data_IF_373823782406
#
_entry.id   IF_373823782406
#
_cell.length_a   1.000
_cell.length_b   1.000
_cell.length_c   1.000
_cell.angle_alpha   90.00
_cell.angle_beta   90.00
_cell.angle_gamma   90.00
#
_symmetry.space_group_name_H-M   'P 1'
#
loop_
_entity.id
_entity.type
_entity.pdbx_description
1 polymer ?
#
# COMPACT_ATOMS: atom_id res chain seq x y z
N UNK A 1 -42.25 -7.64 -11.72
CA UNK A 1 -41.73 -6.27 -11.24
C UNK A 1 -39.77 -6.41 -12.00
N UNK A 2 -39.65 -5.85 -12.96
CA UNK A 2 -37.95 -5.95 -13.26
C UNK A 2 -37.17 -4.98 -12.09
N UNK A 3 -36.51 -5.55 -11.61
CA UNK A 3 -35.56 -4.77 -10.81
C UNK A 3 -34.56 -4.29 -11.65
N UNK A 4 -33.97 -3.10 -11.47
CA UNK A 4 -32.78 -2.13 -12.01
C UNK A 4 -31.79 -3.20 -11.89
N UNK A 5 -30.90 -3.29 -13.04
CA UNK A 5 -29.43 -3.81 -12.08
C UNK A 5 -28.61 -2.47 -12.25
N UNK A 6 -27.87 -2.87 -10.44
CA UNK A 6 -26.92 -2.31 -9.75
C UNK A 6 -25.70 -2.41 -10.89
N UNK A 7 -25.41 -1.27 -11.09
CA UNK A 7 -24.21 -0.47 -11.46
C UNK A 7 -22.83 -1.12 -10.65
N UNK A 8 -22.35 -2.18 -11.48
CA UNK A 8 -20.73 -2.84 -10.15
C UNK A 8 -19.50 -2.05 -11.06
N UNK A 9 -18.68 -1.73 -10.44
CA UNK A 9 -17.35 -0.84 -10.56
C UNK A 9 -16.50 -1.20 -9.65
N UNK A 10 -15.51 -1.53 -10.31
CA UNK A 10 -13.96 -1.73 -9.45
C UNK A 10 -14.28 -0.54 -8.81
N UNK A 11 -13.82 -1.44 -7.25
CA UNK A 11 -13.85 -0.16 -6.29
C UNK A 11 -12.56 0.38 -6.38
N UNK A 12 -12.28 1.94 -6.59
CA UNK A 12 -11.26 2.29 -6.62
C UNK A 12 -11.17 3.48 -7.29
N UNK A 13 -10.05 4.67 -6.71
CA UNK A 13 -9.75 6.23 -6.74
C UNK A 13 -10.29 6.69 -8.08
N UNK A 14 -10.21 5.83 -9.05
CA UNK A 14 -10.00 6.28 -10.55
C UNK A 14 -11.76 6.51 -10.59
N UNK A 15 -11.32 8.07 -10.68
CA UNK A 15 -12.82 9.07 -11.72
C UNK A 15 -12.74 8.39 -13.08
N UNK A 16 -13.09 7.02 -13.95
CA UNK A 16 -12.76 7.18 -14.51
C UNK A 16 -13.92 8.07 -15.71
N UNK A 17 -13.66 8.68 -16.65
CA UNK A 17 -14.36 9.47 -17.57
C UNK A 17 -15.80 8.10 -18.14
N UNK A 18 -16.28 8.38 -17.65
CA UNK A 18 -17.97 7.73 -18.57
C UNK A 18 -17.30 6.72 -19.24
N UNK A 19 -16.75 5.75 -18.61
CA UNK A 19 -16.55 4.52 -19.13
C UNK A 19 -18.43 3.96 -19.86
N UNK A 20 -17.88 3.58 -21.05
CA UNK A 20 -19.22 2.43 -21.73
C UNK A 20 -19.84 1.37 -20.60
N UNK A 21 -20.78 0.90 -20.55
CA UNK A 21 -21.21 0.40 -19.78
C UNK A 21 -21.45 -1.24 -20.51
N UNK A 22 -21.27 -2.17 -19.90
CA UNK A 22 -21.43 -3.43 -20.37
C UNK A 22 -22.23 -3.83 -19.74
N UNK A 23 -23.53 -4.43 -20.01
CA UNK A 23 -24.85 -5.24 -19.63
C UNK A 23 -24.40 -6.76 -20.05
N UNK A 24 -24.56 -7.60 -18.64
CA UNK A 24 -23.50 -9.05 -18.72
C UNK A 24 -25.45 -9.31 -18.09
N UNK A 25 -26.03 -10.20 -18.70
CA UNK A 25 -27.28 -11.42 -18.57
C UNK A 25 -26.85 -11.93 -17.48
N UNK A 26 -27.48 -12.70 -16.51
CA UNK A 26 -26.64 -13.93 -15.61
C UNK A 26 -28.49 -14.44 -15.95
N UNK A 27 -28.31 -16.02 -16.91
CA UNK A 27 -29.34 -16.69 -16.63
C UNK A 27 -28.70 -18.25 -15.97
N UNK A 28 -29.43 -18.79 -14.74
CA UNK A 28 -28.96 -19.62 -14.34
C UNK A 28 -30.33 -20.74 -14.38
N UNK A 29 -30.41 -21.78 -15.14
CA UNK A 29 -31.75 -22.35 -15.50
C UNK A 29 -32.09 -23.38 -14.17
N UNK A 30 -31.58 -23.84 -13.37
CA UNK A 30 -31.44 -24.49 -12.12
C UNK A 30 -32.01 -23.87 -11.29
N UNK A 31 -31.92 -22.73 -10.87
CA UNK A 31 -32.63 -21.77 -10.08
C UNK A 31 -33.57 -20.93 -10.45
N UNK A 32 -34.01 -20.94 -12.05
CA UNK A 32 -34.57 -20.04 -12.48
C UNK A 32 -34.10 -18.37 -12.46
N UNK A 33 -33.25 -18.21 -12.37
CA UNK A 33 -32.47 -17.12 -11.64
C UNK A 33 -32.11 -16.62 -13.50
N UNK A 34 -33.06 -14.92 -13.63
CA UNK A 34 -32.64 -14.33 -14.99
C UNK A 34 -32.38 -12.75 -14.43
N UNK A 35 -31.56 -12.28 -14.41
CA UNK A 35 -31.17 -10.82 -14.11
C UNK A 35 -30.10 -10.62 -15.19
N UNK A 36 -29.71 -9.13 -14.74
CA UNK A 36 -29.12 -7.81 -15.97
C UNK A 36 -28.15 -7.75 -14.45
N UNK A 37 -26.69 -7.37 -15.16
CA UNK A 37 -25.72 -6.26 -14.51
C UNK A 37 -25.16 -5.87 -14.92
N UNK A 38 -25.24 -4.45 -15.00
CA UNK A 38 -24.33 -3.15 -15.90
C UNK A 38 -22.83 -3.45 -14.98
N UNK A 39 -22.00 -3.50 -15.65
CA UNK A 39 -20.36 -3.32 -15.22
C UNK A 39 -19.63 -1.97 -15.82
N UNK A 40 -19.07 -1.79 -15.51
CA UNK A 40 -17.90 -0.62 -16.28
C UNK A 40 -17.19 -1.55 -16.40
N UNK A 41 -16.96 -0.78 -17.91
CA UNK A 41 -15.67 -1.40 -18.72
C UNK A 41 -14.47 -0.73 -18.42
N UNK A 42 -13.18 -1.22 -17.97
CA UNK A 42 -12.27 -0.67 -17.61
C UNK A 42 -11.39 -0.33 -18.94
N UNK A 43 -11.01 0.84 -18.81
CA UNK A 43 -10.26 1.65 -19.50
C UNK A 43 -9.25 0.82 -19.96
N UNK A 44 -9.22 0.43 -22.42
CA UNK A 44 -8.27 -0.60 -22.00
C UNK A 44 -6.63 0.30 -22.00
N UNK A 45 -6.87 1.46 -22.33
CA UNK A 45 -5.35 2.28 -22.16
C UNK A 45 -4.78 2.53 -20.97
N UNK A 46 -5.46 1.76 -19.72
CA UNK A 46 -5.05 1.98 -18.56
C UNK A 46 -3.36 1.36 -18.07
N UNK A 47 -3.14 2.40 -17.42
CA UNK A 47 -1.67 1.72 -17.23
C UNK A 47 -1.36 0.32 -16.17
N UNK A 48 -0.75 -0.09 -16.79
CA UNK A 48 -0.84 -1.67 -15.93
C UNK A 48 0.73 -0.93 -14.97
N UNK A 49 0.41 -1.69 -13.73
CA UNK A 49 1.88 -1.56 -13.00
C UNK A 49 2.43 -3.06 -13.21
N UNK A 50 3.70 -3.99 -13.22
CA UNK A 50 4.47 -4.59 -13.47
C UNK A 50 4.23 -5.44 -12.04
N UNK A 51 4.39 -4.62 -11.09
CA UNK A 51 4.66 -4.69 -9.80
C UNK A 51 4.21 -3.60 -8.55
N UNK A 52 3.27 -4.22 -7.91
CA UNK A 52 2.86 -3.08 -6.90
C UNK A 52 2.99 -3.45 -5.38
N UNK A 53 3.50 -2.74 -4.50
CA UNK A 53 3.33 -2.91 -3.23
C UNK A 53 2.52 -2.72 -2.09
N UNK A 54 2.56 -3.95 -0.97
CA UNK A 54 1.66 -3.16 0.04
C UNK A 54 2.33 -3.13 1.06
N UNK A 55 2.40 -2.28 2.21
CA UNK A 55 2.65 -2.30 3.15
C UNK A 55 2.07 -3.24 4.56
N UNK A 56 2.88 -3.66 5.32
CA UNK A 56 2.19 -4.36 6.91
C UNK A 56 2.01 -2.80 7.67
N UNK A 57 1.12 -3.34 8.13
CA UNK A 57 0.23 -2.32 9.09
C UNK A 57 1.16 -1.33 9.61
N UNK A 58 1.53 -0.30 9.59
CA UNK A 58 2.47 0.88 10.39
C UNK A 58 2.05 1.26 11.90
N UNK A 59 2.65 1.77 12.91
CA UNK A 59 2.03 2.32 13.84
C UNK A 59 3.04 2.89 15.05
N UNK A 60 3.03 3.68 15.56
CA UNK A 60 4.27 4.06 16.63
C UNK A 60 5.45 4.72 16.17
N UNK A 61 5.13 5.02 14.67
CA UNK A 61 6.51 5.24 13.85
C UNK A 61 7.24 5.98 14.43
N UNK A 62 6.99 7.25 14.63
CA UNK A 62 7.75 8.43 15.86
C UNK A 62 8.58 7.51 16.81
N UNK A 63 8.81 6.27 17.28
CA UNK A 63 9.98 5.95 18.13
C UNK A 63 11.07 5.63 16.78
N UNK A 64 10.78 4.95 16.04
CA UNK A 64 11.94 4.73 15.11
C UNK A 64 12.74 5.25 14.39
N UNK A 65 11.73 6.49 13.91
CA UNK A 65 12.13 8.15 13.50
C UNK A 65 13.25 8.36 14.52
N UNK A 66 12.55 8.45 15.72
CA UNK A 66 13.31 9.59 16.79
C UNK A 66 14.84 8.75 16.65
N UNK A 67 15.04 7.24 16.94
CA UNK A 67 16.21 6.33 16.75
C UNK A 67 17.32 6.56 15.74
N UNK A 68 16.41 6.68 14.45
CA UNK A 68 16.81 6.32 13.39
C UNK A 68 16.53 7.45 12.63
N UNK A 69 16.28 9.41 12.15
CA UNK A 69 16.26 9.82 11.16
C UNK A 69 16.08 9.51 9.87
N UNK A 70 14.65 9.63 9.46
CA UNK A 70 14.52 9.80 8.12
C UNK A 70 14.82 8.11 7.54
N UNK A 71 14.38 7.16 8.16
CA UNK A 71 14.55 6.20 7.99
C UNK A 71 13.28 5.15 7.14
N UNK A 72 12.08 6.10 7.48
CA UNK A 72 10.81 5.71 7.03
C UNK A 72 10.54 6.24 5.64
N UNK A 73 11.17 7.31 5.36
CA UNK A 73 11.57 8.07 3.78
C UNK A 73 11.96 6.81 3.12
N UNK A 74 14.07 6.87 3.62
CA UNK A 74 14.85 5.73 3.39
C UNK A 74 13.64 4.70 2.85
N UNK A 75 12.94 3.77 3.33
CA UNK A 75 12.32 2.58 3.16
C UNK A 75 11.38 2.36 2.21
N UNK A 76 10.83 3.40 2.13
CA UNK A 76 10.04 3.84 0.95
C UNK A 76 10.72 3.85 0.11
N UNK A 77 11.45 5.15 -0.27
CA UNK A 77 12.45 5.35 -1.45
C UNK A 77 13.18 4.05 -1.99
N UNK A 78 13.67 3.28 -1.27
CA UNK A 78 14.17 1.84 -1.67
C UNK A 78 12.87 1.23 -2.20
N UNK A 79 11.62 1.10 -2.29
CA UNK A 79 10.76 0.12 -3.06
C UNK A 79 9.94 0.97 -4.31
N UNK A 80 9.99 2.12 -4.13
CA UNK A 80 9.89 3.15 -5.47
C UNK A 80 10.57 3.17 -6.38
N UNK A 81 11.59 3.98 -5.88
CA UNK A 81 12.83 4.03 -6.46
C UNK A 81 14.08 3.45 -6.77
N UNK A 82 14.60 2.58 -6.16
CA UNK A 82 15.41 1.40 -6.39
C UNK A 82 14.19 0.06 -6.87
N UNK A 83 13.81 -0.75 -6.13
CA UNK A 83 12.85 -1.51 -6.48
C UNK A 83 12.21 -0.88 -7.99
N UNK A 84 11.83 -0.06 -7.99
CA UNK A 84 11.15 0.47 -9.26
C UNK A 84 9.48 -0.28 -9.17
N UNK A 85 8.80 -0.33 -7.89
CA UNK A 85 7.91 -0.60 -7.65
C UNK A 85 6.15 0.31 -8.67
N UNK A 86 5.78 0.11 -9.31
CA UNK A 86 4.81 0.94 -9.74
C UNK A 86 3.75 1.94 -9.43
N UNK A 87 3.33 1.08 -8.02
CA UNK A 87 2.55 1.53 -7.14
C UNK A 87 2.81 1.01 -5.56
N UNK A 88 2.51 1.70 -4.86
CA UNK A 88 3.07 1.42 -3.15
C UNK A 88 1.89 2.08 -2.55
N UNK A 89 1.20 0.87 -1.48
CA UNK A 89 0.21 1.71 -0.49
C UNK A 89 0.51 1.09 0.63
N UNK A 90 0.56 2.17 1.42
CA UNK A 90 1.39 2.46 2.74
C UNK A 90 0.16 2.43 4.22
N UNK A 91 -0.10 1.80 4.51
CA UNK A 91 -1.34 1.46 5.83
C UNK A 91 -0.55 1.74 7.03
N UNK A 92 -1.37 2.79 7.38
CA UNK A 92 -1.03 3.66 8.85
C UNK A 92 -2.06 3.17 10.28
N UNK A 93 -1.76 2.54 11.04
CA UNK A 93 -3.03 2.46 11.95
C UNK A 93 -3.30 3.48 12.84
N UNK A 94 -2.02 4.50 13.38
CA UNK A 94 -2.47 5.17 14.22
C UNK A 94 -2.06 7.03 13.16
N UNK A 95 -1.24 6.91 12.01
CA UNK A 95 -1.28 8.17 11.78
C UNK A 95 0.38 8.37 11.98
N UNK A 96 0.67 8.08 12.45
CA UNK A 96 2.44 8.86 13.16
C UNK A 96 3.19 8.65 11.55
N UNK A 97 2.86 7.85 10.45
CA UNK A 97 3.81 7.47 9.32
C UNK A 97 3.60 9.06 8.91
N UNK A 98 2.79 9.61 8.93
CA UNK A 98 2.45 10.62 7.67
C UNK A 98 3.53 12.21 7.78
N UNK A 99 4.19 12.40 9.00
CA UNK A 99 5.10 13.86 8.76
C UNK A 99 6.26 13.25 8.16
N UNK A 100 6.84 12.14 7.88
CA UNK A 100 7.55 11.67 7.37
C UNK A 100 7.29 11.23 5.72
N UNK A 101 6.13 10.96 5.17
CA UNK A 101 6.10 10.54 4.08
C UNK A 101 5.26 11.59 3.10
N UNK A 102 4.47 12.45 3.70
CA UNK A 102 3.63 13.18 2.87
C UNK A 102 4.06 14.26 1.88
N UNK A 103 5.37 14.32 1.69
CA UNK A 103 6.20 14.90 0.82
C UNK A 103 5.84 13.51 -0.43
N UNK A 104 5.98 12.46 -0.61
CA UNK A 104 5.43 11.80 -1.35
C UNK A 104 4.69 11.40 -1.77
N UNK A 105 3.64 11.53 -0.82
CA UNK A 105 2.40 11.25 -1.53
C UNK A 105 1.55 12.72 -2.16
N UNK A 106 1.77 14.00 -2.11
CA UNK A 106 1.56 15.14 -3.09
C UNK A 106 2.51 14.86 -3.99
N UNK A 107 3.46 14.15 -4.51
CA UNK A 107 4.12 14.00 -5.37
C UNK A 107 3.43 12.99 -6.06
N UNK A 108 2.40 12.31 -5.57
CA UNK A 108 2.00 11.04 -6.02
C UNK A 108 2.88 9.15 -6.49
N UNK A 109 3.90 9.69 -5.36
CA UNK A 109 4.59 8.25 -5.36
C UNK A 109 4.20 7.25 -4.67
N UNK A 110 3.34 7.60 -3.70
CA UNK A 110 2.62 6.18 -2.97
C UNK A 110 1.27 6.61 -2.58
N UNK A 111 0.46 5.74 -2.30
CA UNK A 111 -1.09 5.90 -1.85
C UNK A 111 -0.79 5.87 -0.36
N UNK A 112 -1.12 6.41 0.32
CA UNK A 112 -0.91 6.58 2.24
C UNK A 112 -2.17 6.90 2.84
N UNK A 113 -2.61 5.09 3.77
CA UNK A 113 -3.64 5.36 4.02
C UNK A 113 -3.71 5.61 6.14
N UNK A 114 -3.86 7.21 5.93
CA UNK A 114 -3.80 7.53 7.82
C UNK A 114 -5.02 6.79 8.00
N UNK A 115 -4.95 6.21 9.42
CA UNK A 115 -5.80 5.91 10.81
C UNK A 115 -6.57 4.42 9.80
N UNK A 116 -6.21 3.97 9.34
CA UNK A 116 -6.70 2.63 8.55
C UNK A 116 -7.79 1.94 9.05
N UNK A 117 -8.68 2.12 9.01
CA UNK A 117 -9.58 1.08 9.46
C UNK A 117 -10.92 1.06 8.97
N UNK A 118 -11.41 0.67 8.74
CA UNK A 118 -13.09 0.27 7.48
C UNK A 118 -13.93 0.71 8.40
N UNK A 119 -13.82 0.15 9.88
CA UNK A 119 -14.93 0.53 11.15
C UNK A 119 -14.37 0.67 12.31
N UNK A 120 -14.85 1.75 12.72
CA UNK A 120 -14.73 2.38 14.48
C UNK A 120 -14.20 1.06 15.19
N UNK A 121 -14.84 -0.40 15.31
CA UNK A 121 -14.73 -1.48 15.65
C UNK A 121 -13.50 -2.25 15.48
N UNK A 122 -12.85 -1.91 14.10
CA UNK A 122 -11.55 -2.31 13.37
C UNK A 122 -10.64 -1.81 13.64
N UNK A 123 -11.09 0.11 14.18
CA UNK A 123 -10.06 0.64 14.47
C UNK A 123 -9.40 0.75 16.07
N UNK A 124 -10.41 0.34 16.67
CA UNK A 124 -10.19 0.13 18.48
C UNK A 124 -9.71 -1.26 18.47
N UNK A 125 -10.04 -2.08 17.65
CA UNK A 125 -9.11 -3.57 17.82
C UNK A 125 -7.81 -3.25 17.16
N UNK A 126 -7.74 -2.47 16.22
CA UNK A 126 -6.48 -2.05 15.56
C UNK A 126 -5.06 -1.49 16.52
N UNK A 127 -6.25 -0.51 17.55
CA UNK A 127 -5.41 0.32 18.66
C UNK A 127 -5.00 -0.22 19.87
N UNK A 128 -5.92 -1.41 20.74
CA UNK A 128 -6.04 -1.71 21.69
C UNK A 128 -6.36 -3.33 21.32
N UNK A 129 -6.03 -3.97 20.30
CA UNK A 129 -5.84 -5.32 20.11
C UNK A 129 -4.74 -5.91 19.71
N UNK A 130 -4.82 -6.77 18.73
CA UNK A 130 -3.59 -7.17 18.04
C UNK A 130 -3.41 -6.52 16.45
N UNK A 131 -2.54 -5.61 16.54
CA UNK A 131 -2.31 -5.03 14.84
C UNK A 131 -2.22 -6.54 13.89
N UNK A 132 -1.84 -7.47 14.15
CA UNK A 132 -1.93 -8.14 13.07
C UNK A 132 -3.86 -8.62 12.84
N UNK A 133 -4.40 -8.21 13.35
CA UNK A 133 -5.88 -8.85 13.35
C UNK A 133 -6.25 -7.70 11.91
N UNK A 134 -5.55 -6.56 11.83
CA UNK A 134 -5.97 -5.50 10.95
C UNK A 134 -4.80 -5.13 10.19
N UNK A 135 -3.98 -6.49 9.40
CA UNK A 135 -2.75 -7.14 8.91
C UNK A 135 -3.51 -7.85 7.43
N UNK A 136 -4.21 -9.18 7.34
CA UNK A 136 -4.69 -9.89 6.77
C UNK A 136 -6.05 -8.65 6.34
N UNK A 137 -6.74 -7.92 7.04
CA UNK A 137 -7.80 -6.65 5.97
C UNK A 137 -7.30 -5.62 5.11
N UNK A 138 -6.07 -5.36 5.57
CA UNK A 138 -5.50 -4.17 4.88
C UNK A 138 -4.68 -5.16 4.05
N UNK A 139 -3.80 -6.21 3.66
CA UNK A 139 -3.79 -7.04 2.70
C UNK A 139 -4.86 -7.42 1.93
N UNK A 140 -5.69 -7.67 2.13
CA UNK A 140 -7.18 -8.31 1.01
C UNK A 140 -7.70 -6.81 0.90
N UNK A 141 -7.36 -5.90 1.30
CA UNK A 141 -8.02 -4.41 0.25
C UNK A 141 -7.13 -4.06 -0.86
N UNK A 142 -5.55 -3.89 -0.15
CA UNK A 142 -4.61 -3.67 -1.11
C UNK A 142 -4.60 -4.92 -2.38
N UNK A 143 -4.59 -6.14 -2.40
CA UNK A 143 -4.88 -6.80 -3.31
C UNK A 143 -6.00 -6.50 -4.57
N UNK A 144 -6.99 -6.33 -3.59
CA UNK A 144 -8.28 -5.83 -4.55
C UNK A 144 -8.33 -4.67 -4.83
N UNK A 145 -7.71 -3.48 -4.32
CA UNK A 145 -7.29 -2.64 -4.78
C UNK A 145 -6.73 -2.12 -6.64
N UNK A 146 -5.39 -3.40 -5.96
CA UNK A 146 -4.65 -3.38 -7.37
C UNK A 146 -4.86 -4.55 -8.42
N UNK A 147 -6.49 -5.07 -7.78
CA UNK A 147 -6.89 -6.03 -9.03
C UNK A 147 -7.15 -5.85 -10.48
N UNK A 148 -6.30 -6.33 -11.31
CA UNK A 148 -5.90 -5.60 -12.42
C UNK A 148 -5.56 -4.53 -12.94
N UNK A 149 -5.09 -3.76 -11.82
CA UNK A 149 -4.21 -2.36 -12.11
C UNK A 149 -2.45 -2.92 -11.89
N UNK A 150 -2.73 -4.02 -11.61
CA UNK A 150 -1.07 -4.52 -11.35
C UNK A 150 -0.91 -6.41 -12.14
N UNK A 151 -0.23 -6.45 -12.32
CA UNK A 151 0.67 -7.88 -12.45
C UNK A 151 0.89 -8.85 -11.33
N UNK A 152 1.85 -8.17 -10.33
CA UNK A 152 2.19 -8.70 -9.28
C UNK A 152 1.65 -7.42 -8.49
N UNK A 153 1.79 -8.20 -7.26
CA UNK A 153 1.18 -7.41 -5.62
C UNK A 153 2.43 -8.06 -4.28
N UNK A 154 2.76 -7.46 -4.00
CA UNK A 154 4.02 -7.81 -2.97
C UNK A 154 3.19 -7.33 -1.81
N UNK A 155 3.45 -8.18 -0.48
CA UNK A 155 3.31 -7.21 0.84
C UNK A 155 4.98 -6.49 1.04
N UNK A 156 4.93 -5.62 1.68
CA UNK A 156 6.05 -4.80 1.87
C UNK A 156 6.16 -4.90 3.38
N UNK A 157 7.56 -5.36 4.11
CA UNK A 157 7.58 -6.07 5.23
C UNK A 157 8.01 -4.34 5.99
N UNK A 158 7.81 -4.24 7.36
CA UNK A 158 7.46 -3.45 8.46
C UNK A 158 9.05 -2.64 8.04
N UNK A 159 9.05 -1.21 8.35
CA UNK A 159 10.72 -0.74 8.29
C UNK A 159 11.82 -1.48 9.39
N UNK A 160 11.32 -2.13 10.89
CA UNK A 160 12.08 -2.65 11.28
C UNK A 160 12.90 -4.27 10.70
N UNK A 161 11.86 -4.84 10.19
CA UNK A 161 12.15 -5.92 8.99
C UNK A 161 13.29 -5.44 7.86
N UNK A 162 12.65 -4.04 7.76
CA UNK A 162 13.75 -3.66 6.57
C UNK A 162 15.28 -3.67 7.19
N UNK A 163 15.37 -3.38 8.76
CA UNK A 163 17.00 -2.95 8.79
C UNK A 163 17.44 -4.47 9.65
N UNK A 164 17.03 -6.00 9.98
CA UNK A 164 17.16 -7.22 10.49
C UNK A 164 17.20 -8.39 9.71
N UNK A 165 17.86 -7.74 8.16
CA UNK A 165 17.83 -8.78 7.02
C UNK A 165 19.30 -9.12 7.46
N UNK A 166 19.43 -10.63 7.30
CA UNK A 166 20.12 -12.08 7.55
C UNK A 166 20.99 -11.83 9.13
N UNK A 167 20.87 -13.15 9.18
CA UNK A 167 21.85 -13.64 9.94
C UNK A 167 23.27 -13.71 9.34
N UNK A 168 24.39 -12.38 10.02
CA UNK A 168 25.96 -12.69 9.91
C UNK A 168 26.32 -11.87 8.76
N UNK A 169 25.65 -10.64 8.77
CA UNK A 169 25.92 -9.56 7.97
C UNK A 169 25.83 -8.07 9.35
N UNK A 170 26.68 -7.21 9.30
CA UNK A 170 26.66 -6.22 10.11
C UNK A 170 25.16 -5.59 9.93
N UNK A 171 24.16 -6.00 10.75
CA UNK A 171 22.83 -5.40 10.46
C UNK A 171 23.12 -4.23 10.16
N UNK A 172 22.00 -3.80 9.23
CA UNK A 172 21.79 -2.24 8.97
C UNK A 172 21.39 -1.36 9.80
N UNK A 173 21.37 -1.90 11.21
CA UNK A 173 21.38 -1.13 12.10
C UNK A 173 23.01 -0.90 12.50
N UNK A 174 23.36 -1.62 12.77
CA UNK A 174 25.06 -0.89 13.22
C UNK A 174 25.44 -0.45 12.24
N UNK A 175 25.54 -0.55 11.10
CA UNK A 175 25.52 0.70 10.02
C UNK A 175 25.06 1.94 10.23
N UNK A 176 23.49 2.11 10.35
CA UNK A 176 23.05 3.26 10.72
C UNK A 176 23.38 4.08 12.24
N UNK A 177 23.56 2.97 13.07
CA UNK A 177 24.38 3.59 14.18
C UNK A 177 25.50 4.08 14.17
N UNK A 178 26.23 3.81 13.67
CA UNK A 178 27.77 4.33 13.19
C UNK A 178 27.40 5.54 12.75
N UNK A 179 26.46 5.81 11.96
CA UNK A 179 26.45 6.82 10.93
C UNK A 179 26.20 8.34 12.07
N UNK A 180 25.45 8.16 13.27
CA UNK A 180 24.84 8.36 14.14
C UNK A 180 25.91 9.49 14.83
N UNK A 181 27.18 9.18 14.79
CA UNK A 181 28.61 9.81 15.58
C UNK A 181 29.32 10.59 14.44
N UNK A 182 28.95 11.22 13.46
CA UNK A 182 29.81 11.87 12.56
C UNK A 182 29.53 13.09 11.93
N UNK A 183 28.30 12.87 11.07
CA UNK A 183 27.68 14.01 10.36
C UNK A 183 26.50 14.35 10.57
N UNK A 184 25.86 15.39 10.47
CA UNK A 184 24.31 16.33 10.00
C UNK A 184 23.58 15.82 9.33
N UNK A 185 22.83 15.11 8.44
CA UNK A 185 21.54 15.73 7.71
C UNK A 185 21.17 15.43 6.07
N UNK A 186 23.49 15.08 5.95
CA UNK A 186 22.92 15.49 4.53
C UNK A 186 23.23 13.75 3.58
N UNK A 187 23.71 12.54 4.64
CA UNK A 187 24.11 11.42 3.86
C UNK A 187 22.78 10.77 3.50
N UNK A 188 21.57 10.55 3.76
CA UNK A 188 20.55 9.76 3.73
C UNK A 188 20.09 9.99 2.13
N UNK A 189 20.80 11.52 1.46
CA UNK A 189 20.58 11.43 -0.03
C UNK A 189 21.41 10.79 -0.54
N UNK A 190 22.56 10.20 0.60
CA UNK A 190 23.44 9.44 -0.62
C UNK A 190 23.74 8.55 -0.46
N UNK A 191 22.48 7.65 -0.15
CA UNK A 191 22.84 5.66 -0.10
C UNK A 191 22.62 6.00 -1.72
N UNK A 192 23.55 5.74 -2.40
CA UNK A 192 23.81 5.27 -3.53
C UNK A 192 23.64 3.75 -3.33
N UNK A 193 23.15 3.17 -4.31
CA UNK A 193 22.66 2.02 -3.84
C UNK A 193 23.30 1.39 -5.69
N UNK A 194 24.76 1.31 -5.11
CA UNK A 194 25.12 0.99 -6.22
C UNK A 194 24.76 -0.42 -6.14
N UNK A 195 24.60 -0.48 -8.00
CA UNK A 195 24.23 -1.64 -8.60
C UNK A 195 25.38 -2.68 -8.84
N UNK A 196 26.09 -4.10 -8.12
CA UNK A 196 26.46 -5.33 -8.43
C UNK A 196 27.88 -4.67 -9.88
#
# INVERSE_FOLDING_TARGET
MSKEGRLLCPVGPLKIPTSSNLTVRLIDTMHHLNGSIKLCLLNPYRKIHKLAGCSQPLFNVHQLEAKWPGLIRMWVLFYVKYLKFGAVSIYDIDGSTEPYISGLVEKGFINYYKRWAPTESMLNVSLNGSTYCAQTMMENQCLWKHRGLSEWVMLIHSPDNFLNDFAGAPTLTAYLDSIQHNTSLTLLTTLIFGHP
#
